data_IF_982075571904
#
_entry.id   IF_982075571904
#
_cell.length_a   1.000
_cell.length_b   1.000
_cell.length_c   1.000
_cell.angle_alpha   90.00
_cell.angle_beta   90.00
_cell.angle_gamma   90.00
#
_symmetry.space_group_name_H-M   'P 1'
#
loop_
_entity.id
_entity.type
_entity.pdbx_description
1 polymer ?
#
# COMPACT_ATOMS: atom_id res chain seq x y z
N UNK A 1 -14.99 -7.07 -37.06
CA UNK A 1 -15.18 -7.23 -36.05
C UNK A 1 -13.87 -6.36 -35.30
N UNK A 2 -14.70 -5.49 -35.01
CA UNK A 2 -13.95 -4.12 -33.94
C UNK A 2 -13.48 -5.35 -32.83
N UNK A 3 -12.05 -5.10 -32.23
CA UNK A 3 -11.77 -5.46 -30.87
C UNK A 3 -12.52 -5.67 -29.79
N UNK A 4 -12.77 -6.50 -29.16
CA UNK A 4 -13.48 -6.22 -27.75
C UNK A 4 -13.00 -5.18 -26.90
N UNK A 5 -12.08 -4.26 -27.04
CA UNK A 5 -11.59 -3.52 -26.44
C UNK A 5 -12.63 -1.99 -26.54
N UNK A 6 -12.79 -2.02 -28.21
CA UNK A 6 -12.97 -0.74 -28.52
C UNK A 6 -14.66 -0.72 -28.53
N UNK A 7 -15.27 -2.33 -28.48
CA UNK A 7 -16.80 -2.85 -28.00
C UNK A 7 -17.14 -2.16 -26.41
N UNK A 8 -15.84 -2.55 -25.43
CA UNK A 8 -15.65 -2.22 -23.95
C UNK A 8 -15.96 -0.91 -24.42
N UNK A 9 -15.08 0.04 -24.85
CA UNK A 9 -14.71 1.53 -24.73
C UNK A 9 -16.17 2.57 -25.37
N UNK A 10 -17.28 1.97 -26.11
CA UNK A 10 -18.37 2.09 -26.84
C UNK A 10 -19.41 2.26 -25.72
N UNK A 11 -19.08 1.10 -24.97
CA UNK A 11 -20.62 0.61 -24.06
C UNK A 11 -20.80 2.04 -23.07
N UNK A 12 -22.07 3.10 -23.08
CA UNK A 12 -22.13 3.83 -22.19
C UNK A 12 -21.66 3.63 -20.64
N UNK A 13 -22.37 2.96 -20.37
CA UNK A 13 -22.02 2.21 -19.04
C UNK A 13 -21.12 1.58 -18.35
N UNK A 14 -19.93 0.85 -19.19
CA UNK A 14 -18.37 0.95 -19.36
C UNK A 14 -17.55 1.77 -18.73
N UNK A 15 -18.38 3.24 -19.60
CA UNK A 15 -17.49 4.47 -19.93
C UNK A 15 -17.92 5.34 -18.57
N UNK A 16 -18.88 5.28 -18.10
CA UNK A 16 -19.19 6.41 -16.97
C UNK A 16 -18.44 5.43 -16.04
N UNK A 17 -18.61 4.03 -15.78
CA UNK A 17 -18.13 3.74 -14.77
C UNK A 17 -16.63 3.52 -14.40
N UNK A 18 -16.11 3.61 -15.57
CA UNK A 18 -14.41 3.61 -15.42
C UNK A 18 -14.45 5.26 -14.68
N UNK A 19 -14.95 6.74 -15.54
CA UNK A 19 -15.16 7.68 -15.41
C UNK A 19 -15.32 7.83 -13.84
N UNK A 20 -16.28 7.45 -13.13
CA UNK A 20 -16.68 7.97 -11.76
C UNK A 20 -15.60 6.97 -10.65
N UNK A 21 -15.11 5.94 -11.19
CA UNK A 21 -13.98 5.11 -10.31
C UNK A 21 -13.03 5.78 -10.12
N UNK A 22 -12.35 6.86 -11.41
CA UNK A 22 -11.20 8.07 -11.90
C UNK A 22 -11.49 8.78 -10.97
N UNK A 23 -12.72 9.45 -10.79
CA UNK A 23 -13.07 10.71 -9.83
C UNK A 23 -12.35 10.40 -8.60
N UNK A 24 -13.43 9.11 -8.10
CA UNK A 24 -13.09 8.23 -6.83
C UNK A 24 -11.48 8.14 -6.31
N UNK A 25 -10.76 7.33 -6.71
CA UNK A 25 -9.59 7.25 -6.66
C UNK A 25 -8.64 8.86 -6.72
N UNK A 26 -9.24 9.50 -7.72
CA UNK A 26 -8.16 10.90 -7.68
C UNK A 26 -8.65 11.48 -6.28
N UNK A 27 -9.91 11.48 -6.17
CA UNK A 27 -10.39 12.01 -4.70
C UNK A 27 -9.83 11.75 -3.42
N UNK A 28 -10.06 10.23 -3.41
CA UNK A 28 -9.57 9.50 -2.20
C UNK A 28 -7.90 9.49 -2.04
N UNK A 29 -7.14 9.66 -3.35
CA UNK A 29 -5.93 9.77 -3.50
C UNK A 29 -5.38 10.93 -2.93
N UNK A 30 -6.11 12.01 -3.24
CA UNK A 30 -5.57 13.65 -2.94
C UNK A 30 -5.91 13.83 -1.20
N UNK A 31 -7.34 12.81 -0.47
CA UNK A 31 -7.03 12.85 0.63
C UNK A 31 -6.18 12.19 1.34
N UNK A 32 -5.79 11.43 1.20
CA UNK A 32 -4.76 10.52 1.65
C UNK A 32 -3.28 11.24 1.63
N UNK A 33 -2.77 11.85 0.25
CA UNK A 33 -1.91 13.02 0.61
C UNK A 33 -2.09 14.14 1.04
N UNK A 34 -3.17 14.85 1.65
CA UNK A 34 -2.88 15.76 2.47
C UNK A 34 -3.33 15.23 3.53
N UNK A 35 -3.44 14.42 4.16
CA UNK A 35 -3.10 13.68 5.65
C UNK A 35 -1.92 14.26 6.29
N UNK A 36 -1.43 14.72 7.37
CA UNK A 36 -0.35 14.54 8.36
C UNK A 36 0.07 13.53 8.65
N UNK A 37 1.23 12.93 8.00
CA UNK A 37 2.18 11.92 8.54
C UNK A 37 2.61 11.72 10.10
N UNK A 38 3.26 12.76 10.30
CA UNK A 38 3.62 13.08 12.21
C UNK A 38 2.62 12.60 12.60
N UNK A 39 1.30 13.16 12.56
CA UNK A 39 0.40 12.66 13.48
C UNK A 39 -0.26 11.39 13.35
N UNK A 40 0.41 10.77 12.40
CA UNK A 40 -0.19 9.22 12.13
C UNK A 40 -1.85 9.36 11.84
N UNK A 41 -2.60 10.33 10.86
CA UNK A 41 -3.78 10.41 10.71
C UNK A 41 -4.19 9.32 9.65
N UNK A 42 -3.56 9.02 8.95
CA UNK A 42 -3.32 8.13 8.12
C UNK A 42 -3.83 6.37 8.28
N UNK A 43 -3.64 6.32 10.10
CA UNK A 43 -3.99 5.01 10.07
C UNK A 43 -5.13 4.57 10.50
N UNK A 44 -6.08 5.87 11.10
CA UNK A 44 -7.57 6.09 11.20
C UNK A 44 -8.30 5.93 9.75
N UNK A 45 -7.73 5.79 8.59
CA UNK A 45 -8.27 5.77 7.25
C UNK A 45 -8.85 4.18 6.57
N UNK A 46 -9.63 4.63 5.95
CA UNK A 46 -10.50 3.76 5.13
C UNK A 46 -9.53 2.59 4.76
N UNK A 47 -8.36 3.43 4.16
CA UNK A 47 -7.00 2.88 2.99
C UNK A 47 -6.49 2.01 4.32
N UNK A 48 -6.02 2.66 5.27
CA UNK A 48 -5.31 1.67 6.73
C UNK A 48 -5.79 0.03 6.55
N UNK A 49 -6.90 0.43 6.60
CA UNK A 49 -8.15 -0.95 7.55
C UNK A 49 -8.23 -1.76 5.93
N UNK A 50 -7.91 -1.33 4.83
CA UNK A 50 -7.56 -2.40 3.64
C UNK A 50 -6.16 -3.25 3.58
N UNK A 51 -5.31 -2.21 3.86
CA UNK A 51 -3.91 -2.58 3.49
C UNK A 51 -3.07 -3.45 5.13
N UNK A 52 -3.90 -2.97 6.38
CA UNK A 52 -3.14 -3.34 7.27
C UNK A 52 -3.44 -5.25 7.36
N UNK A 53 -4.21 -5.76 6.69
CA UNK A 53 -4.56 -7.01 7.23
C UNK A 53 -3.47 -7.76 5.66
N UNK A 54 -3.36 -7.13 4.58
CA UNK A 54 -2.69 -7.29 3.64
C UNK A 54 -1.17 -7.49 4.62
N UNK A 55 -0.72 -6.19 4.93
CA UNK A 55 0.74 -6.27 5.56
C UNK A 55 0.69 -7.20 6.71
N UNK A 56 -0.15 -7.49 7.55
CA UNK A 56 0.03 -8.33 8.34
C UNK A 56 0.25 -10.28 7.47
N UNK A 57 -0.68 -10.42 6.49
CA UNK A 57 -0.19 -11.48 5.37
C UNK A 57 0.55 -11.77 4.97
N UNK A 58 1.97 -10.77 5.11
CA UNK A 58 2.96 -10.59 4.39
C UNK A 58 3.99 -11.08 5.52
N UNK A 59 4.29 -11.17 6.69
CA UNK A 59 4.73 -11.30 7.59
C UNK A 59 4.72 -13.19 7.51
N UNK A 60 3.35 -13.84 7.90
CA UNK A 60 3.25 -15.09 7.54
C UNK A 60 3.67 -15.56 6.70
N UNK A 61 3.59 -15.18 4.97
CA UNK A 61 3.94 -15.62 4.13
C UNK A 61 5.41 -15.70 3.80
N UNK A 62 6.03 -14.92 4.54
CA UNK A 62 7.40 -14.55 4.04
C UNK A 62 8.49 -15.46 5.41
N UNK A 63 7.98 -16.33 6.42
CA UNK A 63 8.16 -16.70 7.44
C UNK A 63 9.31 -17.79 7.24
N UNK A 64 8.86 -18.93 6.02
CA UNK A 64 9.76 -19.45 5.22
C UNK A 64 11.39 -19.00 5.07
N UNK A 65 11.45 -17.80 4.84
CA UNK A 65 12.42 -17.21 4.49
C UNK A 65 13.41 -16.74 5.09
N UNK A 66 13.02 -16.84 6.62
CA UNK A 66 13.65 -15.96 7.29
C UNK A 66 13.73 -14.68 7.95
N UNK A 67 13.86 -14.76 9.25
CA UNK A 67 13.54 -13.57 10.23
C UNK A 67 13.34 -12.08 9.04
N UNK A 68 14.79 -11.74 8.49
CA UNK A 68 14.75 -10.67 7.89
C UNK A 68 13.48 -10.61 6.84
N UNK A 69 13.06 -11.43 5.92
CA UNK A 69 11.94 -11.41 4.77
C UNK A 69 10.96 -11.50 5.69
N UNK A 70 10.91 -12.07 6.73
CA UNK A 70 9.45 -12.28 7.23
C UNK A 70 9.30 -10.63 8.21
N UNK A 71 10.23 -10.01 8.85
CA UNK A 71 9.70 -8.47 8.91
C UNK A 71 9.48 -7.59 7.54
N UNK A 72 10.40 -7.48 6.66
CA UNK A 72 10.05 -7.23 5.19
C UNK A 72 8.50 -7.59 4.59
N UNK A 73 8.55 -8.67 5.10
CA UNK A 73 7.40 -9.68 4.14
C UNK A 73 6.24 -8.47 4.65
N UNK A 74 5.67 -7.53 5.60
CA UNK A 74 4.63 -6.56 5.52
C UNK A 74 4.10 -5.71 5.04
N UNK A 75 5.78 -4.86 4.57
CA UNK A 75 5.81 -3.92 4.08
C UNK A 75 5.77 -4.07 2.26
N UNK A 76 6.56 -5.40 2.06
CA UNK A 76 6.90 -5.34 0.94
C UNK A 76 5.37 -6.15 0.25
N UNK A 77 4.55 -7.01 0.53
CA UNK A 77 3.67 -7.58 0.36
C UNK A 77 2.43 -6.55 0.34
N UNK A 78 2.28 -5.68 1.05
CA UNK A 78 0.90 -4.73 0.46
C UNK A 78 1.51 -3.50 -0.97
N UNK A 79 2.39 -3.64 -0.94
CA UNK A 79 3.10 -2.67 -2.35
C UNK A 79 2.94 -3.95 -3.22
N UNK A 80 3.78 -4.94 -3.37
CA UNK A 80 3.85 -5.88 -4.45
C UNK A 80 2.76 -7.06 -4.96
N UNK A 81 1.71 -7.21 -4.11
CA UNK A 81 0.13 -7.69 -3.86
C UNK A 81 -0.52 -6.77 -4.89
N UNK A 82 -0.90 -5.39 -5.30
CA UNK A 82 -1.39 -5.12 -5.87
C UNK A 82 -0.73 -4.61 -7.29
N UNK A 83 0.67 -4.57 -7.22
CA UNK A 83 1.34 -4.59 -8.58
C UNK A 83 1.12 -5.77 -9.26
N UNK A 84 1.33 -7.09 -8.91
CA UNK A 84 1.05 -8.79 -9.20
C UNK A 84 -0.54 -8.48 -9.78
N UNK A 85 -1.59 -8.12 -9.02
CA UNK A 85 -2.62 -8.21 -9.71
C UNK A 85 -2.82 -7.00 -11.07
N UNK A 86 -2.21 -6.31 -10.69
CA UNK A 86 -2.14 -5.01 -11.74
C UNK A 86 -1.71 -5.91 -13.42
N UNK A 87 -0.37 -6.30 -13.19
CA UNK A 87 0.50 -7.06 -14.17
C UNK A 87 -0.78 -8.57 -14.34
N UNK A 88 -1.21 -8.82 -13.99
CA UNK A 88 -2.47 -9.77 -14.44
C UNK A 88 -3.34 -9.43 -15.10
N UNK A 89 -4.12 -7.99 -14.64
CA UNK A 89 -5.25 -7.43 -15.63
C UNK A 89 -4.52 -7.11 -16.84
N UNK A 90 -3.11 -6.36 -17.23
CA UNK A 90 -2.48 -6.29 -18.29
C UNK A 90 -2.12 -6.85 -19.13
N UNK A 91 -1.51 -8.49 -18.62
CA UNK A 91 -0.66 -9.27 -19.17
C UNK A 91 -1.89 -10.30 -19.60
N UNK A 92 -2.64 -10.91 -18.94
CA UNK A 92 -3.89 -11.64 -19.21
C UNK A 92 -5.01 -11.29 -19.78
N UNK A 93 -5.10 -10.34 -19.05
CA UNK A 93 -6.69 -10.49 -19.07
C UNK A 93 -6.55 -8.26 -20.14
N UNK A 94 -5.50 -8.08 -20.81
CA UNK A 94 -5.59 -6.89 -21.46
C UNK A 94 -6.47 -5.33 -21.30
N UNK A 95 -6.42 -5.29 -19.61
CA UNK A 95 -7.21 -4.24 -19.16
C UNK A 95 -6.31 -3.28 -18.40
N UNK A 96 -5.80 -2.53 -19.40
CA UNK A 96 -4.71 -1.27 -18.83
C UNK A 96 -5.70 -0.21 -17.94
N UNK A 97 -6.98 -0.44 -17.14
CA UNK A 97 -8.01 0.77 -16.67
C UNK A 97 -7.64 0.13 -15.13
N UNK A 98 -7.77 -1.51 -15.02
CA UNK A 98 -8.00 -2.21 -14.14
C UNK A 98 -6.62 -2.30 -13.67
N UNK A 99 -5.53 -1.96 -14.30
CA UNK A 99 -3.99 -2.12 -13.55
C UNK A 99 -3.52 -0.82 -13.67
N UNK A 100 -4.28 0.27 -14.27
CA UNK A 100 -3.86 1.52 -13.52
C UNK A 100 -4.59 2.02 -12.65
N UNK A 101 -5.49 1.05 -11.65
CA UNK A 101 -6.46 1.02 -10.53
C UNK A 101 -5.27 0.40 -9.63
N UNK A 102 -4.72 -0.65 -9.91
CA UNK A 102 -3.52 -1.52 -9.28
C UNK A 102 -2.34 -0.36 -8.77
N UNK A 103 -1.87 0.02 -9.66
CA UNK A 103 -1.02 0.95 -9.59
C UNK A 103 -1.20 2.15 -8.88
N UNK A 104 -2.45 2.47 -8.57
CA UNK A 104 -2.73 3.96 -7.50
C UNK A 104 -3.20 3.03 -6.46
N UNK A 105 -3.17 1.67 -6.39
CA UNK A 105 -3.22 0.98 -4.58
C UNK A 105 -2.44 0.97 -3.82
N UNK A 106 -1.13 0.66 -5.45
CA UNK A 106 0.41 0.14 -4.86
C UNK A 106 0.86 1.56 -4.13
N UNK A 107 0.82 2.42 -4.94
CA UNK A 107 0.93 4.22 -4.77
C UNK A 107 0.42 4.45 -3.37
N UNK A 108 -0.86 4.29 -3.46
CA UNK A 108 -1.78 4.60 -1.87
C UNK A 108 -0.96 3.82 -0.57
N UNK A 109 -0.50 2.04 -0.61
CA UNK A 109 0.02 1.39 0.24
C UNK A 109 1.05 2.26 0.47
N UNK A 110 1.98 2.65 -0.22
CA UNK A 110 3.45 3.53 -0.17
C UNK A 110 3.24 4.50 0.46
N UNK A 111 1.90 5.54 0.35
CA UNK A 111 1.62 7.05 1.00
C UNK A 111 1.56 6.38 2.79
N UNK A 112 0.39 5.02 2.79
CA UNK A 112 0.31 4.09 3.98
C UNK A 112 0.57 3.81 4.93
N UNK A 113 2.81 3.18 4.48
CA UNK A 113 3.75 3.34 4.97
C UNK A 113 4.45 4.12 5.74
N UNK A 114 4.19 5.42 4.89
CA UNK A 114 5.02 6.71 5.19
C UNK A 114 4.88 6.96 6.76
N UNK A 115 4.15 7.39 7.92
CA UNK A 115 4.03 7.85 8.89
C UNK A 115 4.97 6.23 9.90
N UNK A 116 4.86 5.00 9.51
CA UNK A 116 5.18 4.30 10.22
C UNK A 116 7.06 3.50 9.94
N UNK A 117 7.16 4.34 8.42
CA UNK A 117 8.75 4.90 8.40
C UNK A 117 9.14 5.76 9.51
N UNK A 118 8.26 6.94 8.83
CA UNK A 118 8.31 8.00 9.58
C UNK A 118 8.54 7.91 11.57
N UNK A 119 7.83 7.27 11.68
CA UNK A 119 7.73 6.82 13.43
C UNK A 119 8.88 6.10 14.14
N UNK A 120 9.73 5.44 13.20
CA UNK A 120 10.85 4.71 13.46
C UNK A 120 12.15 5.43 14.47
N UNK A 121 12.33 6.43 14.16
CA UNK A 121 13.07 7.70 14.55
C UNK A 121 12.46 8.16 16.26
N UNK A 122 11.40 8.27 16.70
CA UNK A 122 11.14 8.24 17.55
C UNK A 122 9.26 7.92 18.04
N UNK A 123 9.32 6.11 18.37
CA UNK A 123 8.42 5.30 18.35
C UNK A 123 6.92 5.36 18.92
N UNK A 124 6.22 6.49 18.82
CA UNK A 124 5.42 7.27 19.78
C UNK A 124 3.52 6.33 18.52
N UNK A 125 3.91 5.72 17.90
CA UNK A 125 2.99 5.29 17.40
C UNK A 125 2.30 4.04 17.45
N UNK A 126 1.13 3.94 18.50
CA UNK A 126 0.30 2.66 18.53
C UNK A 126 0.33 1.37 17.94
N UNK A 127 0.74 0.48 17.35
CA UNK A 127 0.86 -0.81 16.92
C UNK A 127 -0.52 -1.52 16.97
N UNK A 128 0.07 -2.53 16.22
CA UNK A 128 -1.15 -3.53 16.67
C UNK A 128 -0.45 -4.65 17.42
N UNK A 129 -1.56 -4.83 18.57
CA UNK A 129 -0.88 -5.41 19.43
C UNK A 129 -0.79 -4.29 20.80
N UNK A 130 -1.48 -3.41 20.95
CA UNK A 130 -1.21 -2.49 21.88
C UNK A 130 -0.14 -1.99 22.23
N UNK A 131 0.74 -1.37 21.50
CA UNK A 131 2.46 -1.74 22.05
C UNK A 131 3.24 -0.40 21.20
N UNK A 132 3.97 0.29 21.64
CA UNK A 132 5.02 1.48 20.37
C UNK A 132 6.13 0.55 20.34
N UNK A 133 6.71 1.38 19.38
CA UNK A 133 8.20 0.59 18.85
C UNK A 133 9.14 0.67 19.69
N UNK A 134 9.24 1.76 21.48
CA UNK A 134 9.75 1.55 22.86
C UNK A 134 9.65 0.94 23.33
N UNK A 135 8.47 0.07 23.34
CA UNK A 135 8.13 -1.20 24.49
C UNK A 135 8.23 -2.39 23.58
N UNK A 136 7.84 -2.95 22.28
CA UNK A 136 8.06 -3.79 21.48
C UNK A 136 8.42 -3.55 20.04
N UNK A 137 7.79 -4.95 19.03
CA UNK A 137 8.64 -5.06 18.19
C UNK A 137 8.23 -3.63 17.01
N UNK A 138 9.14 -3.58 16.14
CA UNK A 138 8.88 -2.52 14.87
C UNK A 138 9.49 -2.10 13.88
N UNK A 139 8.99 -2.99 12.90
CA UNK A 139 9.53 -3.48 11.51
C UNK A 139 10.46 -2.09 11.02
N UNK A 140 10.19 -0.96 10.92
CA UNK A 140 10.79 -0.37 10.42
C UNK A 140 12.38 -0.01 11.27
N UNK A 141 12.15 -0.19 12.60
CA UNK A 141 13.36 0.29 13.30
C UNK A 141 14.44 -1.39 12.79
N UNK A 142 14.20 -2.39 12.90
CA UNK A 142 14.80 -3.46 12.78
C UNK A 142 15.22 -3.05 11.36
N UNK A 143 14.56 -2.90 9.96
CA UNK A 143 14.74 -2.49 8.73
C UNK A 143 16.28 -1.65 8.44
N UNK A 144 15.77 -0.92 9.56
CA UNK A 144 16.76 0.64 9.16
C UNK A 144 17.88 0.58 9.80
N UNK A 145 17.96 -0.17 11.37
CA UNK A 145 18.91 -0.49 11.47
C UNK A 145 19.89 -1.51 10.93
N UNK A 146 18.81 -2.24 10.34
CA UNK A 146 19.85 -3.31 9.91
C UNK A 146 21.35 -2.70 8.98
N UNK A 147 20.30 -1.77 7.82
CA UNK A 147 21.38 -1.04 7.15
C UNK A 147 22.37 0.29 7.37
N UNK A 148 21.86 0.26 8.87
CA UNK A 148 22.63 1.85 9.70
C UNK A 148 21.60 2.99 8.90
N UNK A 149 20.79 2.54 8.52
CA UNK A 149 19.96 3.93 8.18
C UNK A 149 19.02 4.80 8.70
N UNK A 150 18.35 4.01 9.92
CA UNK A 150 18.05 4.75 10.75
C UNK A 150 17.95 6.35 11.30
N UNK A 151 19.08 6.72 10.68
CA UNK A 151 18.95 8.36 11.22
C UNK A 151 18.65 9.17 10.32
N UNK A 152 18.03 8.49 8.96
CA UNK A 152 17.54 9.17 7.84
C UNK A 152 16.59 8.92 7.65
N UNK A 153 15.29 8.06 8.52
CA UNK A 153 14.24 8.08 8.18
C UNK A 153 13.27 9.18 8.33
N UNK A 154 13.91 10.52 8.39
CA UNK A 154 12.94 11.68 8.20
C UNK A 154 13.91 12.47 7.01
N UNK A 155 14.37 11.68 6.01
CA UNK A 155 14.88 12.14 4.79
C UNK A 155 16.00 13.02 4.88
#
# INVERSE_FOLDING_TARGET
>A
MLPAEAAAASDPISYYGRALTLLLVAVWGWQLGAMDYGDAEINGSFMHAIVLPIHEAGHIFLIPFGEFMTILGGSLFQVVLPLGIGAAFLLRQRDPFGAAVCLWWAGASMVDLAPYVWDSLNPQMMLLGGHTGEDGPHDWIYLLERFGALKHAHG
#
